data_IF_302739924176
#
_entry.id   IF_302739924176
#
_cell.length_a   1.000
_cell.length_b   1.000
_cell.length_c   1.000
_cell.angle_alpha   90.00
_cell.angle_beta   90.00
_cell.angle_gamma   90.00
#
_symmetry.space_group_name_H-M   'P 1'
#
loop_
_entity.id
_entity.type
_entity.pdbx_description
1 polymer ?
#
# COMPACT_ATOMS: atom_id res chain seq x y z
N UNK A 1 0.89 -22.17 -0.78
CA UNK A 1 1.33 -21.12 -0.56
C UNK A 1 2.06 -21.08 0.80
N UNK A 2 3.33 -20.31 0.94
CA UNK A 2 4.36 -20.31 1.92
C UNK A 2 3.54 -18.66 2.47
N UNK A 3 3.35 -18.98 4.38
CA UNK A 3 3.41 -18.63 5.28
C UNK A 3 3.63 -16.94 4.91
N UNK A 4 4.80 -16.43 4.49
CA UNK A 4 4.91 -15.15 3.52
C UNK A 4 4.19 -14.73 2.45
N UNK A 5 3.91 -15.96 2.05
CA UNK A 5 3.01 -15.00 0.53
C UNK A 5 1.17 -14.96 1.22
N UNK A 6 0.83 -15.89 2.45
CA UNK A 6 -0.43 -15.08 2.95
C UNK A 6 -0.17 -13.93 3.48
N UNK A 7 1.05 -13.37 4.42
CA UNK A 7 1.21 -12.34 5.03
C UNK A 7 1.55 -11.49 3.47
N UNK A 8 2.20 -11.44 3.04
CA UNK A 8 2.38 -10.33 1.68
C UNK A 8 0.34 -10.21 0.76
N UNK A 9 -0.31 -10.77 0.88
CA UNK A 9 -1.51 -11.04 0.38
C UNK A 9 -2.72 -10.23 1.28
N UNK A 10 -2.64 -10.96 2.86
CA UNK A 10 -2.46 -10.02 3.84
C UNK A 10 -2.58 -8.31 4.24
N UNK A 11 -0.72 -8.29 3.96
CA UNK A 11 -0.51 -6.85 3.75
C UNK A 11 -1.14 -5.47 2.13
N UNK A 12 -1.33 -6.37 1.51
CA UNK A 12 -1.54 -5.49 0.38
C UNK A 12 -3.10 -4.91 0.30
N UNK A 13 -3.84 -6.17 0.96
CA UNK A 13 -5.24 -6.39 1.24
C UNK A 13 -5.79 -4.62 2.27
N UNK A 14 -4.57 -4.74 2.87
CA UNK A 14 -4.92 -3.71 3.80
C UNK A 14 -4.41 -2.94 2.93
N UNK A 15 -3.47 -2.23 2.86
CA UNK A 15 -2.51 -1.41 1.58
C UNK A 15 -4.16 -0.69 1.24
N UNK A 16 -4.44 -1.72 -0.20
CA UNK A 16 -5.73 -1.17 -0.97
C UNK A 16 -6.87 -0.77 -0.20
N UNK A 17 -7.26 -1.29 0.83
CA UNK A 17 -8.48 -0.98 2.01
C UNK A 17 -8.47 0.60 2.69
N UNK A 18 -6.59 1.08 2.72
CA UNK A 18 -6.81 2.35 2.98
C UNK A 18 -6.49 3.17 2.29
N UNK A 19 -6.23 2.77 1.22
CA UNK A 19 -5.89 3.48 0.10
C UNK A 19 -7.53 4.08 -0.34
N UNK A 20 -8.69 2.75 -0.49
CA UNK A 20 -9.72 3.13 -1.41
C UNK A 20 -10.42 4.35 0.21
N UNK A 21 -9.92 4.19 1.31
CA UNK A 21 -10.38 5.24 2.35
C UNK A 21 -9.83 6.77 2.15
N UNK A 22 -8.62 6.66 1.18
CA UNK A 22 -8.05 8.02 1.53
C UNK A 22 -8.35 8.45 -0.56
N UNK A 23 -8.71 7.20 -1.21
CA UNK A 23 -9.06 7.78 -2.61
C UNK A 23 -10.85 8.86 -1.96
N UNK A 24 -10.78 9.83 -2.65
CA UNK A 24 -12.07 10.40 -2.94
C UNK A 24 -12.59 10.07 -4.59
N UNK A 25 -13.38 9.66 -4.24
CA UNK A 25 -13.79 9.31 -5.97
C UNK A 25 -14.82 10.76 -6.79
N UNK A 26 -14.60 11.50 -5.90
CA UNK A 26 -15.00 12.57 -6.93
C UNK A 26 -13.55 13.43 -7.04
N UNK A 27 -12.43 13.55 -6.13
CA UNK A 27 -10.91 14.01 -6.39
C UNK A 27 -10.14 13.45 -7.36
N UNK A 28 -10.19 11.64 -6.93
CA UNK A 28 -9.32 10.87 -7.60
C UNK A 28 -8.36 10.53 -6.51
N UNK A 29 -7.41 9.80 -7.70
CA UNK A 29 -6.34 9.59 -6.85
C UNK A 29 -5.53 10.45 -6.15
N UNK A 30 -5.61 10.00 -4.35
CA UNK A 30 -4.44 11.17 -3.78
C UNK A 30 -3.09 12.04 -3.90
N UNK A 31 -3.09 12.79 -3.83
CA UNK A 31 -1.56 13.27 -4.62
C UNK A 31 -0.65 12.28 -3.46
N UNK A 32 -1.06 12.24 -2.37
CA UNK A 32 0.13 11.34 -0.95
C UNK A 32 -0.57 10.49 -0.25
N UNK A 33 0.01 9.27 -0.27
CA UNK A 33 -0.53 8.33 0.68
C UNK A 33 0.17 7.71 2.08
N UNK A 34 -0.86 7.87 2.95
CA UNK A 34 -0.20 7.05 4.40
C UNK A 34 -0.38 5.94 4.24
N UNK A 35 0.90 4.75 4.41
CA UNK A 35 0.64 3.95 4.32
C UNK A 35 1.50 3.33 5.51
N UNK A 36 1.10 2.11 6.12
CA UNK A 36 1.83 1.34 7.58
C UNK A 36 3.12 0.83 7.27
N UNK A 37 4.06 1.34 8.45
CA UNK A 37 5.52 0.92 7.79
C UNK A 37 5.59 -0.76 7.74
N UNK A 38 6.42 -1.24 6.83
CA UNK A 38 6.64 -2.69 7.07
C UNK A 38 7.28 -2.99 7.82
N UNK A 39 6.77 -3.71 8.82
CA UNK A 39 8.23 -4.55 10.09
C UNK A 39 8.40 -5.99 9.50
N UNK A 40 8.40 -6.20 8.43
CA UNK A 40 9.51 -7.14 7.77
C UNK A 40 9.76 -7.29 6.25
N UNK A 41 10.24 -8.30 5.90
CA UNK A 41 10.84 -8.56 4.88
C UNK A 41 9.62 -8.41 3.54
N UNK A 42 8.80 -9.73 4.37
CA UNK A 42 7.45 -10.15 3.27
C UNK A 42 6.55 -8.50 2.80
N UNK A 43 6.34 -7.95 4.09
CA UNK A 43 5.75 -6.82 3.66
C UNK A 43 6.36 -5.85 3.17
N UNK A 44 7.67 -5.64 3.28
CA UNK A 44 7.98 -4.82 2.66
C UNK A 44 8.03 -5.23 1.32
N UNK A 45 7.97 -6.51 0.72
CA UNK A 45 7.65 -6.85 -0.56
C UNK A 45 6.64 -6.60 -1.17
N UNK A 46 5.51 -6.87 -0.09
CA UNK A 46 4.04 -6.26 -0.08
C UNK A 46 3.99 -5.32 -1.00
N UNK A 47 4.46 -4.20 -0.19
CA UNK A 47 4.39 -3.04 -0.18
C UNK A 47 5.33 -1.94 -1.72
N UNK A 48 6.53 -2.65 -1.88
CA UNK A 48 6.74 -2.52 -3.45
C UNK A 48 5.82 -3.28 -4.21
N UNK A 49 5.91 -4.51 -4.50
CA UNK A 49 4.50 -4.67 -5.11
C UNK A 49 3.56 -4.07 -5.02
N UNK A 50 2.59 -3.69 -4.39
CA UNK A 50 1.46 -2.43 -4.62
C UNK A 50 1.94 -1.32 -4.74
N UNK A 51 3.44 -0.68 -4.23
CA UNK A 51 3.56 0.59 -5.23
C UNK A 51 3.88 0.70 -6.29
N UNK A 52 4.17 -0.28 -7.10
CA UNK A 52 4.45 -0.63 -8.74
C UNK A 52 3.03 -0.87 -9.45
N UNK A 53 2.12 -1.67 -8.74
CA UNK A 53 0.76 -1.55 -9.39
C UNK A 53 0.14 -0.19 -9.25
N UNK A 54 0.15 0.51 -8.32
CA UNK A 54 -0.92 1.71 -8.25
C UNK A 54 -0.15 2.71 -9.13
N UNK A 55 1.13 2.92 -9.52
CA UNK A 55 2.19 3.41 -10.42
C UNK A 55 1.68 3.19 -11.76
N UNK A 56 1.66 1.84 -12.15
CA UNK A 56 1.29 1.41 -13.43
C UNK A 56 -0.22 1.58 -13.77
N UNK A 57 -1.66 1.49 -12.31
CA UNK A 57 -2.58 1.65 -12.37
C UNK A 57 -3.11 3.28 -13.09
N UNK A 58 -2.30 4.21 -12.52
CA UNK A 58 -2.36 5.56 -12.26
C UNK A 58 -1.68 6.38 -13.46
N UNK A 59 -0.37 5.56 -13.62
CA UNK A 59 0.29 6.42 -14.73
C UNK A 59 1.77 7.15 -13.86
N UNK A 60 1.21 7.86 -12.83
CA UNK A 60 2.08 8.46 -11.76
C UNK A 60 2.81 7.87 -10.46
N UNK A 61 3.89 8.55 -10.28
CA UNK A 61 4.46 8.36 -9.28
C UNK A 61 4.21 8.67 -8.26
N UNK A 62 3.67 7.76 -7.04
CA UNK A 62 2.79 7.64 -5.61
C UNK A 62 3.81 8.13 -5.29
N UNK A 63 3.50 9.70 -4.27
CA UNK A 63 3.98 9.72 -3.32
C UNK A 63 3.33 8.80 -1.85
N UNK A 64 4.29 8.47 -0.84
CA UNK A 64 3.83 7.90 -0.01
C UNK A 64 4.15 8.32 1.10
N UNK A 65 4.19 8.00 2.50
CA UNK A 65 4.68 8.06 4.01
C UNK A 65 4.53 7.43 4.94
N UNK A 66 5.32 6.81 5.22
CA UNK A 66 5.37 5.37 6.07
C UNK A 66 5.11 6.43 7.47
N UNK A 67 4.11 5.63 8.36
CA UNK A 67 3.68 5.98 9.65
C UNK A 67 4.14 4.98 10.48
N UNK A 68 5.08 4.97 11.58
CA UNK A 68 4.96 3.86 12.22
C UNK A 68 3.57 3.36 12.96
N UNK A 69 3.20 2.01 12.70
CA UNK A 69 1.38 1.14 12.98
C UNK A 69 1.67 1.80 14.33
N UNK A 70 0.40 2.44 15.08
CA UNK A 70 0.30 3.42 16.45
C UNK A 70 0.02 1.58 16.73
N UNK A 71 0.69 0.84 17.75
CA UNK A 71 0.54 -0.26 18.30
C UNK A 71 -0.68 -0.29 19.45
#
# INVERSE_FOLDING_TARGET
MTADDEKIAGYIQRLTALLQQQIDPAKGWPASFVLPEPQNDAERTALSLFLAEVERETGASVKFTTEPGHA
#
